data_IF_243884874488
#
_entry.id   IF_243884874488
#
_cell.length_a   1.000
_cell.length_b   1.000
_cell.length_c   1.000
_cell.angle_alpha   90.00
_cell.angle_beta   90.00
_cell.angle_gamma   90.00
#
_symmetry.space_group_name_H-M   'P 1'
#
loop_
_entity.id
_entity.type
_entity.pdbx_description
1 polymer ?
#
# COMPACT_ATOMS: atom_id res chain seq x y z
N UNK A 1 38.49 18.87 38.55
CA UNK A 1 38.06 18.79 37.27
C UNK A 1 37.16 18.05 36.73
N UNK A 2 35.70 18.63 36.94
CA UNK A 2 34.18 17.11 36.53
C UNK A 2 34.40 18.16 34.82
N UNK A 3 34.02 17.24 33.90
CA UNK A 3 33.90 17.49 32.94
C UNK A 3 32.27 17.06 32.36
N UNK A 4 30.93 18.18 32.61
CA UNK A 4 30.00 18.06 31.98
C UNK A 4 29.88 17.61 30.52
N UNK A 5 29.22 16.51 30.46
CA UNK A 5 28.70 16.67 28.93
C UNK A 5 26.82 16.75 28.77
N UNK A 6 26.77 17.88 27.70
CA UNK A 6 25.34 18.35 27.52
C UNK A 6 25.27 17.68 26.39
N UNK A 7 23.90 16.92 26.43
CA UNK A 7 23.62 16.46 25.50
C UNK A 7 22.48 17.30 24.84
N UNK A 8 22.51 17.42 23.89
CA UNK A 8 21.23 18.79 22.69
C UNK A 8 20.28 17.59 21.78
N UNK A 9 18.91 17.10 22.60
CA UNK A 9 17.90 17.19 21.72
C UNK A 9 17.49 18.02 20.50
N UNK A 10 17.47 17.26 19.05
CA UNK A 10 17.04 18.20 18.00
C UNK A 10 15.28 18.02 18.03
N UNK A 11 14.61 19.41 18.33
CA UNK A 11 13.03 18.55 17.75
C UNK A 11 12.94 19.09 16.43
N UNK A 12 12.53 17.93 15.69
CA UNK A 12 11.57 18.61 14.50
C UNK A 12 10.30 18.81 14.81
N UNK A 13 10.10 20.41 14.29
CA UNK A 13 9.02 21.37 14.44
C UNK A 13 7.97 20.95 12.86
N UNK A 14 7.21 19.70 13.10
CA UNK A 14 6.18 19.47 12.49
C UNK A 14 5.68 20.63 12.14
N UNK A 15 5.69 21.53 10.88
CA UNK A 15 4.26 22.44 10.30
C UNK A 15 2.81 21.60 10.34
N UNK A 16 2.03 22.15 10.87
CA UNK A 16 0.48 21.69 11.06
C UNK A 16 0.01 22.84 9.80
N UNK A 17 -0.10 22.12 8.56
CA UNK A 17 -1.81 23.36 7.42
C UNK A 17 -3.00 23.43 8.26
N UNK A 18 -3.30 24.50 8.12
CA UNK A 18 -4.92 24.13 8.96
C UNK A 18 -5.91 23.56 8.11
N UNK A 19 -6.48 22.63 7.63
CA UNK A 19 -7.59 22.20 6.92
C UNK A 19 -8.91 22.68 7.47
N UNK A 20 -9.45 23.29 6.56
CA UNK A 20 -10.57 24.22 6.73
C UNK A 20 -11.80 23.28 6.99
N UNK A 21 -12.64 23.67 8.08
CA UNK A 21 -14.11 22.52 8.46
C UNK A 21 -15.02 22.94 7.98
N UNK A 22 -16.02 22.40 7.43
CA UNK A 22 -17.28 23.33 7.11
C UNK A 22 -18.43 22.69 7.97
N UNK A 23 -18.69 23.72 8.69
CA UNK A 23 -19.95 23.70 9.66
C UNK A 23 -21.07 22.92 9.11
N UNK A 24 -21.71 22.07 9.34
CA UNK A 24 -23.31 21.94 9.01
C UNK A 24 -24.03 20.97 9.97
N UNK A 25 -24.46 21.76 10.60
CA UNK A 25 -25.98 21.45 11.73
C UNK A 25 -26.86 20.57 11.11
N UNK A 26 -26.89 19.31 11.03
CA UNK A 26 -27.96 18.84 11.20
C UNK A 26 -28.21 17.62 12.05
N UNK A 27 -29.10 17.60 13.04
CA UNK A 27 -29.66 16.73 13.95
C UNK A 27 -30.56 15.34 13.30
N UNK A 28 -29.62 14.42 13.33
CA UNK A 28 -30.94 13.30 12.67
C UNK A 28 -30.11 11.74 13.96
N UNK A 29 -31.00 11.39 15.06
CA UNK A 29 -30.33 10.34 15.61
C UNK A 29 -30.99 9.05 14.68
N UNK A 30 -29.73 8.53 14.54
CA UNK A 30 -29.32 7.16 14.02
C UNK A 30 -28.61 6.20 14.69
N UNK A 31 -29.41 4.97 15.00
CA UNK A 31 -29.30 4.29 16.31
C UNK A 31 -28.26 3.16 15.44
N UNK A 32 -27.50 3.18 15.60
CA UNK A 32 -26.23 2.10 15.06
C UNK A 32 -25.18 1.53 16.00
N UNK A 33 -25.41 0.19 16.21
CA UNK A 33 -24.87 -0.74 16.83
C UNK A 33 -23.73 -0.67 17.07
N UNK A 34 -22.55 0.03 17.46
CA UNK A 34 -20.97 0.34 17.19
C UNK A 34 -20.35 -1.67 18.12
N UNK A 35 -20.08 -2.63 17.42
CA UNK A 35 -19.29 -3.10 17.89
C UNK A 35 -18.32 -2.69 18.37
N UNK A 36 -17.28 -2.61 19.51
CA UNK A 36 -16.13 -2.38 19.66
C UNK A 36 -15.17 -3.33 19.41
N UNK A 37 -15.03 -2.83 17.92
CA UNK A 37 -13.36 -3.48 17.42
C UNK A 37 -12.20 -3.26 18.55
N UNK A 38 -11.72 -4.24 19.24
CA UNK A 38 -10.77 -4.42 19.97
C UNK A 38 -9.37 -4.19 18.92
N UNK A 39 -8.63 -2.96 19.18
CA UNK A 39 -7.15 -3.06 18.72
C UNK A 39 -6.16 -4.03 19.03
N UNK A 40 -6.13 -5.04 17.65
CA UNK A 40 -5.50 -5.74 17.73
C UNK A 40 -4.16 -5.33 17.68
N UNK A 41 -3.63 -5.06 19.22
CA UNK A 41 -1.80 -5.32 19.18
C UNK A 41 -1.08 -6.16 18.53
N UNK A 42 -0.75 -6.25 17.20
CA UNK A 42 0.09 -7.31 16.38
C UNK A 42 1.45 -6.90 17.23
N UNK A 43 1.84 -6.98 18.26
CA UNK A 43 3.13 -6.76 18.39
C UNK A 43 3.90 -8.25 18.18
N UNK A 44 4.77 -8.34 16.70
CA UNK A 44 5.34 -9.54 16.46
C UNK A 44 6.86 -9.50 17.04
N UNK A 45 6.44 -10.64 18.46
CA UNK A 45 7.43 -10.97 18.53
C UNK A 45 8.78 -11.31 18.27
N UNK A 46 10.07 -10.76 17.40
CA UNK A 46 10.73 -11.82 17.48
C UNK A 46 11.64 -12.02 18.70
N UNK A 47 11.43 -13.21 18.71
CA UNK A 47 12.24 -14.38 19.64
C UNK A 47 13.77 -13.90 19.87
N UNK A 48 14.39 -13.07 20.33
CA UNK A 48 15.92 -12.60 20.76
C UNK A 48 15.83 -13.53 22.40
N UNK A 49 16.25 -14.94 21.73
CA UNK A 49 17.33 -15.89 22.98
C UNK A 49 18.45 -15.16 23.10
N UNK A 50 18.55 -14.65 24.00
CA UNK A 50 20.22 -14.52 24.73
C UNK A 50 20.05 -15.45 25.87
N UNK A 51 21.11 -16.40 25.45
CA UNK A 51 21.73 -17.39 26.31
C UNK A 51 23.00 -17.08 26.24
N UNK A 52 23.91 -16.68 27.22
CA UNK A 52 25.59 -16.25 27.42
C UNK A 52 25.97 -17.71 27.68
N UNK A 53 26.78 -18.50 26.77
CA UNK A 53 28.17 -18.53 27.33
C UNK A 53 28.74 -19.84 26.27
N UNK A 54 29.95 -18.96 25.60
CA UNK A 54 31.58 -19.15 25.12
C UNK A 54 31.57 -20.41 24.20
N UNK A 55 31.99 -20.20 23.21
CA UNK A 55 33.61 -20.21 22.52
C UNK A 55 33.53 -20.11 20.92
N UNK A 56 34.79 -19.94 20.65
CA UNK A 56 34.85 -19.26 19.38
C UNK A 56 34.15 -20.11 17.90
N UNK A 57 34.25 -19.37 16.64
CA UNK A 57 34.61 -19.15 15.55
C UNK A 57 33.60 -18.37 14.64
N UNK A 58 34.29 -17.22 14.03
CA UNK A 58 33.60 -16.96 12.77
C UNK A 58 32.81 -17.23 12.12
N UNK A 59 31.81 -16.34 12.07
CA UNK A 59 31.30 -16.04 10.94
C UNK A 59 29.77 -14.46 10.95
N UNK A 60 30.31 -13.54 10.50
CA UNK A 60 29.64 -12.49 9.98
C UNK A 60 28.51 -12.93 9.20
N UNK A 61 27.22 -13.10 9.61
CA UNK A 61 25.82 -13.08 8.97
C UNK A 61 25.34 -11.64 9.42
N UNK A 62 25.89 -10.44 8.69
CA UNK A 62 25.42 -9.44 8.31
C UNK A 62 24.27 -10.07 7.12
N UNK A 63 23.07 -10.00 7.96
CA UNK A 63 22.02 -9.98 6.57
C UNK A 63 21.51 -9.32 5.24
N UNK A 64 22.59 -9.45 4.60
CA UNK A 64 22.58 -8.82 3.69
C UNK A 64 21.24 -8.96 2.84
N UNK A 65 20.58 -8.39 3.07
CA UNK A 65 19.36 -7.88 2.00
C UNK A 65 19.99 -7.81 0.61
N UNK A 66 20.26 -7.70 0.02
CA UNK A 66 21.11 -7.90 -1.53
C UNK A 66 19.78 -7.06 -2.00
N UNK A 67 20.06 -5.91 -1.87
CA UNK A 67 19.26 -4.70 -2.92
C UNK A 67 19.29 -5.30 -4.31
N UNK A 68 18.30 -5.48 -5.17
CA UNK A 68 18.23 -5.90 -6.18
C UNK A 68 18.84 -4.49 -7.14
N UNK A 69 19.59 -5.14 -8.09
CA UNK A 69 20.46 -4.22 -8.83
C UNK A 69 19.78 -3.95 -10.26
N UNK A 70 18.64 -4.28 -10.06
CA UNK A 70 17.82 -3.30 -11.09
C UNK A 70 17.44 -1.48 -10.52
N UNK A 71 16.88 -1.18 -11.85
CA UNK A 71 16.85 0.24 -11.54
C UNK A 71 15.85 -0.05 -10.71
N UNK A 72 15.66 1.42 -9.99
CA UNK A 72 15.13 1.24 -8.60
C UNK A 72 13.48 1.24 -8.83
N UNK A 73 12.87 -0.04 -8.53
CA UNK A 73 11.57 0.14 -8.86
C UNK A 73 10.60 0.74 -7.96
N UNK A 74 9.62 1.27 -8.12
CA UNK A 74 8.47 1.28 -6.77
C UNK A 74 7.99 0.32 -6.34
N UNK A 75 7.75 -0.70 -6.78
CA UNK A 75 7.18 -2.65 -6.23
C UNK A 75 8.69 -2.70 -5.10
N UNK A 76 8.94 -1.75 -4.27
CA UNK A 76 9.86 -2.88 -3.09
C UNK A 76 8.72 -2.93 -1.93
N UNK A 77 8.99 -3.93 -0.78
CA UNK A 77 8.61 -4.52 0.49
C UNK A 77 8.47 -3.07 1.18
N UNK A 78 9.37 -2.06 1.34
CA UNK A 78 9.38 -0.99 1.97
C UNK A 78 8.08 0.25 1.47
N UNK A 79 8.18 0.57 0.34
CA UNK A 79 7.01 1.06 -0.11
C UNK A 79 5.66 0.26 -0.24
N UNK A 80 5.24 -0.52 -0.62
CA UNK A 80 4.39 -1.25 -0.16
C UNK A 80 3.64 -1.21 1.43
N UNK A 81 4.86 -1.53 2.51
CA UNK A 81 4.60 -1.15 3.84
C UNK A 81 4.16 0.06 3.95
N UNK A 82 4.69 1.39 3.13
CA UNK A 82 4.49 2.79 3.51
C UNK A 82 2.85 3.20 3.07
N UNK A 83 2.47 2.49 1.80
CA UNK A 83 1.31 2.45 1.32
C UNK A 83 0.11 2.13 2.22
N UNK A 84 0.11 0.92 2.88
CA UNK A 84 -0.28 0.04 3.80
C UNK A 84 -0.51 1.03 4.72
N UNK A 85 0.36 1.78 5.35
CA UNK A 85 0.27 2.64 6.32
C UNK A 85 -0.66 4.01 5.99
N UNK A 86 -0.87 4.34 4.50
CA UNK A 86 -1.74 5.35 4.30
C UNK A 86 -0.37 6.26 3.94
N UNK A 87 1.17 6.10 3.89
CA UNK A 87 2.16 7.04 3.58
C UNK A 87 2.61 7.32 2.23
N UNK A 88 2.30 8.41 1.73
CA UNK A 88 2.92 8.49 0.06
C UNK A 88 4.19 7.40 -0.08
N UNK A 89 4.34 6.55 -1.27
CA UNK A 89 5.41 5.90 -1.48
C UNK A 89 6.65 7.23 -2.00
N UNK A 90 6.26 8.46 -2.41
CA UNK A 90 7.48 8.53 -2.91
C UNK A 90 6.80 10.24 -2.48
N UNK A 91 8.09 11.45 -1.58
CA UNK A 91 7.05 12.56 -1.86
C UNK A 91 8.04 13.43 -2.85
N UNK A 92 8.11 13.17 -4.03
CA UNK A 92 7.76 13.53 -5.18
C UNK A 92 6.80 13.43 -6.24
N UNK A 93 5.92 14.37 -6.64
CA UNK A 93 4.98 14.50 -8.07
C UNK A 93 5.48 13.84 -9.07
N UNK A 94 5.45 12.63 -9.71
CA UNK A 94 6.10 12.36 -11.07
C UNK A 94 5.08 12.91 -12.26
N UNK A 95 3.52 13.35 -11.74
CA UNK A 95 2.93 14.09 -12.58
C UNK A 95 3.20 15.25 -13.01
N UNK A 96 3.26 16.01 -11.84
CA UNK A 96 3.61 17.47 -12.08
C UNK A 96 5.38 17.80 -12.86
N UNK A 97 6.17 16.70 -12.59
CA UNK A 97 7.30 16.85 -13.04
C UNK A 97 7.22 16.85 -14.81
N UNK A 98 6.53 15.72 -15.10
CA UNK A 98 6.11 15.69 -16.98
C UNK A 98 4.95 17.11 -17.28
N UNK A 99 4.07 17.51 -16.25
CA UNK A 99 3.57 18.50 -16.61
C UNK A 99 2.11 17.99 -16.91
N UNK A 100 1.64 16.80 -16.35
CA UNK A 100 0.43 15.44 -16.58
C UNK A 100 -0.36 15.76 -15.37
N UNK A 101 -2.15 15.82 -15.84
CA UNK A 101 -2.43 15.58 -14.89
C UNK A 101 -2.79 14.11 -14.28
N UNK A 102 -3.56 13.75 -13.34
CA UNK A 102 -3.42 12.05 -13.00
C UNK A 102 -4.92 11.50 -13.69
N UNK A 103 -4.71 10.61 -14.37
CA UNK A 103 -5.26 9.88 -15.31
C UNK A 103 -5.09 10.68 -16.58
N UNK A 104 -4.12 10.64 -17.13
CA UNK A 104 -3.57 10.68 -18.50
C UNK A 104 -2.90 9.14 -19.17
N UNK A 105 -3.63 9.52 -20.47
CA UNK A 105 -3.23 8.07 -20.99
C UNK A 105 -1.61 7.56 -21.03
N UNK A 106 -1.31 6.30 -21.37
CA UNK A 106 -0.32 5.81 -21.34
C UNK A 106 1.17 6.90 -22.56
N UNK A 107 0.00 6.50 -23.91
CA UNK A 107 0.83 7.30 -24.67
C UNK A 107 1.30 9.09 -24.47
N UNK A 108 -0.13 9.87 -24.21
CA UNK A 108 0.32 11.11 -23.26
C UNK A 108 1.75 10.98 -22.35
N UNK A 109 2.03 10.02 -21.52
CA UNK A 109 3.12 9.97 -20.71
C UNK A 109 4.20 10.21 -21.61
N UNK A 110 4.53 9.20 -22.77
CA UNK A 110 5.53 8.99 -23.98
C UNK A 110 5.56 10.38 -24.32
N UNK A 111 4.81 11.17 -25.01
CA UNK A 111 5.04 12.50 -25.49
C UNK A 111 5.20 13.61 -24.37
N UNK A 112 4.90 13.68 -23.50
CA UNK A 112 5.00 14.36 -22.64
C UNK A 112 6.93 14.43 -22.07
N UNK A 113 7.21 13.08 -21.76
CA UNK A 113 8.59 12.70 -21.48
C UNK A 113 9.46 13.36 -22.67
N UNK A 114 9.17 12.82 -23.97
CA UNK A 114 10.06 13.13 -25.02
C UNK A 114 9.85 15.03 -25.09
N UNK A 115 8.62 15.87 -25.05
CA UNK A 115 8.58 17.02 -24.94
C UNK A 115 9.59 17.58 -24.10
N UNK A 116 9.52 17.11 -22.98
CA UNK A 116 10.44 17.53 -21.62
C UNK A 116 11.92 17.30 -21.62
N UNK A 117 12.73 15.98 -22.48
CA UNK A 117 13.53 16.07 -22.72
C UNK A 117 14.05 16.56 -23.96
N UNK A 118 13.27 17.10 -24.77
CA UNK A 118 13.78 17.94 -25.95
C UNK A 118 13.75 19.84 -25.13
N UNK A 119 12.76 20.06 -24.25
CA UNK A 119 13.29 21.39 -23.32
C UNK A 119 14.28 21.50 -22.44
N UNK A 120 14.86 20.41 -21.74
CA UNK A 120 16.27 20.47 -21.13
C UNK A 120 16.87 20.61 -21.89
N UNK A 121 17.30 19.79 -22.84
CA UNK A 121 18.62 19.89 -23.98
C UNK A 121 18.72 20.94 -24.54
N UNK A 122 17.47 21.91 -24.81
CA UNK A 122 17.06 23.06 -25.32
C UNK A 122 17.41 24.31 -24.41
N UNK A 123 17.87 24.28 -23.30
CA UNK A 123 17.87 25.39 -22.29
C UNK A 123 19.23 25.24 -22.40
N UNK A 124 20.04 24.62 -22.42
CA UNK A 124 21.83 24.81 -22.36
C UNK A 124 22.22 25.16 -21.11
N UNK A 125 21.75 24.08 -20.26
CA UNK A 125 22.39 23.95 -18.93
C UNK A 125 23.46 23.45 -18.89
N UNK A 126 24.67 23.59 -17.71
CA UNK A 126 25.20 23.00 -17.54
C UNK A 126 24.93 21.36 -17.74
N UNK A 127 26.16 20.57 -18.06
CA UNK A 127 26.10 19.18 -17.89
C UNK A 127 26.03 18.60 -17.13
N UNK A 128 26.24 18.65 -16.02
CA UNK A 128 25.93 18.01 -14.76
C UNK A 128 24.48 18.14 -14.33
N UNK A 129 23.92 19.47 -14.67
CA UNK A 129 22.57 20.05 -13.99
C UNK A 129 21.79 19.16 -15.02
N UNK A 130 22.03 19.38 -16.33
CA UNK A 130 21.22 18.89 -17.02
C UNK A 130 21.01 17.28 -17.13
N UNK A 131 22.04 16.42 -16.62
CA UNK A 131 21.85 14.97 -16.65
C UNK A 131 21.43 14.47 -15.35
N UNK A 132 21.22 15.52 -13.75
CA UNK A 132 20.35 14.96 -12.64
C UNK A 132 18.99 15.44 -13.24
N UNK A 133 18.26 16.05 -14.36
CA UNK A 133 17.28 16.53 -14.54
C UNK A 133 17.04 15.63 -15.41
N UNK A 134 17.77 15.03 -16.22
CA UNK A 134 17.24 13.94 -16.81
C UNK A 134 16.87 12.63 -16.34
N UNK A 135 17.87 12.56 -15.58
CA UNK A 135 17.12 10.97 -14.59
C UNK A 135 16.62 11.17 -13.80
N UNK A 136 16.21 12.18 -12.93
CA UNK A 136 14.81 12.52 -12.46
C UNK A 136 13.45 12.39 -13.29
N UNK A 137 13.87 13.13 -14.60
CA UNK A 137 12.93 12.75 -15.41
C UNK A 137 12.16 11.09 -16.03
N UNK A 138 13.24 10.69 -15.95
CA UNK A 138 13.42 9.14 -16.46
C UNK A 138 12.60 8.27 -15.53
N UNK A 139 13.18 8.55 -13.94
CA UNK A 139 12.21 7.83 -13.58
C UNK A 139 11.18 8.21 -13.27
N UNK A 140 10.69 9.63 -13.14
CA UNK A 140 9.22 9.88 -13.57
C UNK A 140 8.59 8.79 -14.70
N UNK A 141 9.30 9.32 -15.61
CA UNK A 141 8.85 8.20 -16.96
C UNK A 141 8.48 6.74 -16.42
N UNK A 142 9.80 5.99 -15.71
CA UNK A 142 9.73 4.34 -15.85
C UNK A 142 8.72 4.51 -15.11
N UNK A 143 8.16 4.76 -13.93
CA UNK A 143 7.23 5.01 -13.19
C UNK A 143 5.72 4.94 -13.45
N UNK A 144 5.57 5.92 -14.69
CA UNK A 144 4.18 6.82 -14.94
C UNK A 144 3.87 5.56 -16.62
N UNK A 145 5.43 4.78 -17.05
CA UNK A 145 4.87 4.27 -18.32
C UNK A 145 4.62 2.59 -18.25
N UNK A 146 4.91 2.33 -16.60
CA UNK A 146 4.26 0.77 -16.99
C UNK A 146 3.18 0.80 -16.56
N UNK A 147 2.38 -0.27 -16.34
CA UNK A 147 0.74 0.04 -15.42
C UNK A 147 0.94 -0.61 -13.99
N UNK A 148 1.75 -1.49 -13.88
CA UNK A 148 2.02 -2.06 -12.54
C UNK A 148 2.31 -1.05 -11.40
N UNK A 149 3.59 -0.06 -11.90
CA UNK A 149 4.76 1.17 -11.08
C UNK A 149 3.28 2.10 -10.90
N UNK A 150 2.85 2.40 -11.80
CA UNK A 150 1.60 3.56 -12.35
C UNK A 150 0.54 3.30 -11.11
N UNK A 151 -0.10 2.05 -11.10
CA UNK A 151 -1.34 1.98 -10.48
C UNK A 151 -0.63 1.82 -9.13
N UNK A 152 0.71 1.13 -8.69
CA UNK A 152 1.44 1.55 -6.95
C UNK A 152 1.39 2.83 -6.94
N UNK A 153 1.73 3.87 -7.37
CA UNK A 153 2.26 5.16 -7.36
C UNK A 153 0.69 6.02 -7.23
N UNK A 154 -0.65 5.58 -8.26
CA UNK A 154 -1.60 6.49 -7.84
C UNK A 154 -2.50 5.98 -6.74
N UNK A 155 -2.42 4.55 -6.25
CA UNK A 155 -2.86 4.02 -5.33
C UNK A 155 -2.53 4.19 -4.10
N UNK A 156 -1.18 4.77 -3.49
CA UNK A 156 -0.39 5.13 -2.56
C UNK A 156 -0.87 6.70 -2.35
N UNK A 157 -1.24 7.21 -3.49
CA UNK A 157 -1.72 9.06 -3.26
C UNK A 157 -3.08 8.50 -2.90
N UNK A 158 -4.00 8.15 -3.71
CA UNK A 158 -5.19 7.92 -3.27
C UNK A 158 -5.33 7.35 -1.68
N UNK A 159 -5.10 6.48 -1.16
CA UNK A 159 -3.92 6.02 0.20
C UNK A 159 -4.10 7.00 1.22
N UNK A 160 -3.02 8.14 0.92
CA UNK A 160 -2.97 9.01 1.58
C UNK A 160 -3.83 10.47 1.50
N UNK A 161 -4.35 10.52 0.62
CA UNK A 161 -5.83 11.20 0.40
C UNK A 161 -6.94 11.06 1.35
N UNK A 162 -6.84 10.11 1.49
CA UNK A 162 -8.46 9.10 1.83
C UNK A 162 -7.64 8.24 3.46
N UNK A 163 -7.11 8.17 3.62
CA UNK A 163 -6.46 6.97 5.02
C UNK A 163 -7.52 6.57 6.03
N UNK A 164 -8.68 6.64 6.01
CA UNK A 164 -10.28 5.86 6.68
C UNK A 164 -10.70 5.07 5.47
N UNK A 165 -10.68 5.10 4.25
CA UNK A 165 -11.12 3.92 3.39
C UNK A 165 -10.19 3.48 2.64
N UNK A 166 -9.93 1.90 2.76
CA UNK A 166 -9.28 1.07 2.19
C UNK A 166 -9.82 1.44 0.65
N UNK A 167 -8.96 1.60 -0.53
CA UNK A 167 -9.11 1.30 -2.14
C UNK A 167 -8.23 0.18 -2.43
N UNK A 168 -8.83 -0.82 -3.10
CA UNK A 168 -7.80 -1.54 -3.88
C UNK A 168 -7.28 -0.91 -4.85
N UNK A 169 -5.91 -1.18 -5.27
CA UNK A 169 -4.90 -0.71 -6.27
C UNK A 169 -5.79 -0.46 -7.62
N UNK A 170 -6.66 -2.17 -7.88
CA UNK A 170 -7.08 -1.81 -9.11
C UNK A 170 -8.29 -1.09 -9.40
N UNK A 171 -8.94 -0.56 -8.11
CA UNK A 171 -9.90 0.66 -8.46
C UNK A 171 -9.29 2.18 -8.68
N UNK A 172 -8.19 2.08 -8.28
CA UNK A 172 -7.18 3.52 -8.71
C UNK A 172 -7.31 3.82 -9.87
N UNK A 173 -6.73 2.43 -10.60
CA UNK A 173 -5.85 2.63 -12.08
C UNK A 173 -7.28 2.58 -12.98
N UNK A 174 -6.50 3.51 -14.02
CA UNK A 174 -7.40 3.68 -15.11
C UNK A 174 -7.40 3.18 -16.77
N UNK A 175 -5.65 2.31 -15.90
CA UNK A 175 -5.75 1.56 -17.56
C UNK A 175 -6.88 0.32 -17.45
N UNK A 176 -6.97 0.33 -19.12
CA UNK A 176 -8.43 -0.67 -19.14
C UNK A 176 -7.94 -1.93 -18.55
N UNK A 177 -8.68 -2.97 -17.86
CA UNK A 177 -8.53 -4.24 -17.51
C UNK A 177 -8.15 -5.20 -18.72
N UNK A 178 -7.18 -6.09 -18.82
CA UNK A 178 -7.71 -6.85 -19.66
C UNK A 178 -8.37 -7.43 -20.64
N UNK A 179 -9.35 -7.50 -21.33
CA UNK A 179 -10.06 -7.33 -22.06
C UNK A 179 -10.32 -9.36 -22.69
N UNK A 180 -9.46 -9.97 -21.87
CA UNK A 180 -9.75 -11.58 -21.70
C UNK A 180 -10.75 -11.87 -20.86
N UNK A 181 -11.41 -13.06 -21.46
CA UNK A 181 -12.36 -13.26 -20.53
C UNK A 181 -11.86 -13.60 -19.43
N UNK A 182 -12.79 -13.80 -17.93
CA UNK A 182 -11.88 -14.26 -16.78
C UNK A 182 -11.98 -15.76 -16.75
N UNK A 183 -11.03 -16.29 -16.26
CA UNK A 183 -10.18 -17.81 -16.36
C UNK A 183 -11.83 -18.68 -15.63
N UNK A 184 -12.01 -19.20 -16.64
CA UNK A 184 -13.19 -20.58 -16.28
C UNK A 184 -13.26 -20.69 -14.96
N UNK A 185 -14.62 -20.01 -14.17
CA UNK A 185 -14.53 -20.74 -12.97
C UNK A 185 -14.18 -22.11 -13.17
N UNK A 186 -13.44 -22.69 -11.67
CA UNK A 186 -13.11 -23.70 -11.58
C UNK A 186 -14.63 -24.38 -11.18
N UNK A 187 -15.45 -25.52 -11.33
CA UNK A 187 -16.35 -26.15 -10.68
C UNK A 187 -16.07 -26.00 -9.09
N UNK A 188 -17.16 -25.02 -8.48
CA UNK A 188 -17.24 -25.19 -7.24
C UNK A 188 -17.19 -26.23 -6.61
N UNK A 189 -16.52 -26.96 -5.63
CA UNK A 189 -16.79 -28.33 -4.91
C UNK A 189 -17.64 -28.38 -3.84
N UNK A 190 -18.89 -28.35 -4.53
CA UNK A 190 -20.13 -28.58 -3.58
C UNK A 190 -20.25 -29.93 -3.01
N UNK A 191 -19.81 -30.35 -3.05
CA UNK A 191 -19.62 -31.83 -2.77
C UNK A 191 -19.84 -31.92 -1.59
N UNK A 192 -19.10 -31.86 -0.51
CA UNK A 192 -18.74 -32.19 0.56
C UNK A 192 -19.97 -31.41 1.75
N UNK A 193 -20.12 -29.76 0.92
CA UNK A 193 -20.87 -28.79 1.48
C UNK A 193 -22.60 -29.18 1.71
N UNK A 194 -22.84 -30.08 0.42
CA UNK A 194 -24.58 -30.41 0.02
C UNK A 194 -24.27 -31.98 1.88
N UNK A 195 -23.42 -32.58 1.88
CA UNK A 195 -23.84 -33.84 2.45
C UNK A 195 -23.33 -33.12 3.96
N UNK A 196 -22.52 -32.30 4.31
CA UNK A 196 -23.06 -31.82 5.80
C UNK A 196 -24.16 -30.99 5.72
N UNK A 197 -24.63 -30.43 4.51
CA UNK A 197 -26.26 -29.60 4.66
C UNK A 197 -27.17 -30.69 5.32
N UNK A 198 -27.36 -31.77 4.32
CA UNK A 198 -28.57 -32.35 4.80
C UNK A 198 -28.22 -33.69 6.08
N UNK A 199 -27.10 -33.90 6.46
CA UNK A 199 -26.67 -34.53 7.73
C UNK A 199 -27.10 -33.45 9.16
N UNK A 200 -27.13 -32.17 8.94
CA UNK A 200 -27.63 -31.15 10.17
C UNK A 200 -28.94 -30.98 9.75
N UNK A 201 -29.63 -30.93 8.61
CA UNK A 201 -31.07 -31.09 8.76
C UNK A 201 -32.02 -32.02 9.10
N UNK A 202 -31.29 -33.69 8.59
CA UNK A 202 -31.57 -34.49 9.00
C UNK A 202 -31.91 -34.69 10.52
N UNK A 203 -30.46 -34.38 11.48
CA UNK A 203 -30.74 -34.49 12.96
C UNK A 203 -31.46 -33.21 13.56
N UNK A 204 -31.80 -32.15 12.97
CA UNK A 204 -32.97 -31.26 13.37
C UNK A 204 -34.15 -31.91 12.61
N UNK A 205 -34.51 -32.16 12.22
CA UNK A 205 -35.77 -33.25 11.59
C UNK A 205 -36.04 -34.01 12.91
N UNK A 206 -35.14 -34.95 12.84
CA UNK A 206 -34.98 -35.91 14.16
C UNK A 206 -35.36 -35.50 15.59
N UNK A 207 -34.72 -33.82 15.86
CA UNK A 207 -34.92 -33.57 17.23
C UNK A 207 -36.28 -33.20 17.53
N UNK A 208 -37.09 -32.35 16.37
CA UNK A 208 -38.17 -32.14 16.31
C UNK A 208 -39.17 -33.46 16.79
N UNK A 209 -38.98 -34.71 15.91
CA UNK A 209 -39.80 -35.51 15.84
C UNK A 209 -39.87 -36.20 17.45
N UNK A 210 -38.42 -36.45 18.27
CA UNK A 210 -38.13 -36.95 19.51
C UNK A 210 -38.81 -36.22 20.43
N UNK A 211 -38.84 -34.61 20.16
CA UNK A 211 -39.58 -33.61 21.17
C UNK A 211 -40.66 -33.67 21.13
N UNK A 212 -41.67 -34.15 20.27
CA UNK A 212 -43.10 -34.45 19.93
C UNK A 212 -43.45 -35.48 20.83
N UNK A 213 -42.68 -36.77 20.58
CA UNK A 213 -42.67 -37.77 21.03
C UNK A 213 -42.67 -38.14 22.38
N UNK A 214 -41.65 -37.19 23.02
CA UNK A 214 -41.55 -37.84 24.47
C UNK A 214 -42.04 -36.61 25.37
N UNK A 215 -42.86 -35.72 24.71
CA UNK A 215 -43.28 -34.34 25.04
C UNK A 215 -45.00 -35.01 24.95
N UNK A 216 -45.37 -36.02 24.99
CA UNK A 216 -46.64 -36.38 24.50
C UNK A 216 -47.18 -38.02 25.30
#
# INVERSE_FOLDING_TARGET
MAVSSSAATLYLSHKRFPLSTPIYVSTLSSNYVVYPSKPSRHCIRCSQETSVETSAEEADSESSIEVPKGPPSLISALNVERALRGIPITDVDHYGRLGLSRGCSSEQVTDAYRSKTEELTSQGLEEEELNQKLEELKESYSILSTAEERRLYDWSLARSEQPDRYAWPFEVDTTKPPQDEPPAQEPEDVGPTILVGYFILGWLLLSFVLSIALNL
#
